data_IF_392268409342
#
_entry.id   IF_392268409342
#
_cell.length_a   1.000
_cell.length_b   1.000
_cell.length_c   1.000
_cell.angle_alpha   90.00
_cell.angle_beta   90.00
_cell.angle_gamma   90.00
#
_symmetry.space_group_name_H-M   'P 1'
#
loop_
_entity.id
_entity.type
_entity.pdbx_description
1 polymer ?
#
# COMPACT_ATOMS: atom_id res chain seq x y z
N UNK A 1 14.69 -0.22 16.89
CA UNK A 1 13.79 -0.03 15.63
C UNK A 1 14.22 1.31 15.04
N UNK A 2 14.27 2.60 15.85
CA UNK A 2 14.38 3.40 14.95
C UNK A 2 15.88 4.12 14.82
N UNK A 3 16.70 3.85 15.47
CA UNK A 3 17.90 3.67 15.38
C UNK A 3 18.74 3.07 14.00
N UNK A 4 18.10 2.25 13.78
CA UNK A 4 18.48 1.54 12.70
C UNK A 4 17.87 2.44 11.23
N UNK A 5 16.60 2.85 11.02
CA UNK A 5 15.91 3.81 10.25
C UNK A 5 15.97 4.92 10.07
N UNK A 6 16.78 5.42 11.16
CA UNK A 6 17.70 6.73 11.17
C UNK A 6 18.95 6.44 10.71
N UNK A 7 19.72 5.39 10.54
CA UNK A 7 21.04 5.49 9.79
C UNK A 7 20.58 5.19 8.48
N UNK A 8 19.87 4.31 7.95
CA UNK A 8 19.32 3.95 6.33
C UNK A 8 18.99 5.42 6.03
N UNK A 9 18.06 6.22 6.35
CA UNK A 9 17.73 7.16 5.77
C UNK A 9 18.79 8.57 5.30
N UNK A 10 19.73 8.73 6.86
CA UNK A 10 21.06 9.62 6.74
C UNK A 10 21.95 8.77 5.58
N UNK A 11 22.09 7.40 5.18
CA UNK A 11 22.72 6.74 4.27
C UNK A 11 22.20 7.26 2.90
N UNK A 12 20.83 6.81 2.51
CA UNK A 12 20.26 7.48 2.08
C UNK A 12 20.55 9.01 1.08
N UNK A 13 19.93 9.95 1.54
CA UNK A 13 20.73 11.44 1.96
C UNK A 13 21.81 11.66 1.82
N UNK A 14 22.70 10.80 1.58
CA UNK A 14 24.32 10.62 1.01
C UNK A 14 24.30 10.16 -0.48
N UNK A 15 23.29 9.39 -0.80
CA UNK A 15 23.22 8.82 -2.29
C UNK A 15 23.35 7.45 -2.14
N UNK A 16 23.38 6.70 -0.84
CA UNK A 16 23.59 5.15 -1.19
C UNK A 16 21.94 4.80 -1.76
N UNK A 17 22.14 4.12 -2.75
CA UNK A 17 21.00 3.69 -3.18
C UNK A 17 20.57 2.31 -2.44
N UNK A 18 21.72 1.32 -1.73
CA UNK A 18 21.10 0.30 -1.51
C UNK A 18 20.87 0.38 0.05
N UNK A 19 20.77 1.39 0.78
CA UNK A 19 20.86 1.78 2.17
C UNK A 19 19.05 2.25 1.68
N UNK A 20 18.49 2.72 0.56
CA UNK A 20 17.12 2.71 0.29
C UNK A 20 16.42 1.27 -0.11
N UNK A 21 17.37 0.33 -1.18
CA UNK A 21 16.35 -1.04 -1.05
C UNK A 21 16.31 -1.57 0.36
N UNK A 22 17.43 -1.61 1.40
CA UNK A 22 17.07 -2.26 2.87
C UNK A 22 15.78 -1.23 3.26
N UNK A 23 15.28 -0.09 3.24
CA UNK A 23 14.57 0.66 4.28
C UNK A 23 12.93 0.07 2.95
N UNK A 24 13.37 -0.50 1.81
CA UNK A 24 12.22 -0.73 0.67
C UNK A 24 11.67 -2.16 0.95
N UNK A 25 12.42 -3.21 1.75
CA UNK A 25 12.47 -4.58 1.91
C UNK A 25 11.48 -4.28 3.20
N UNK A 26 12.59 -4.00 4.02
CA UNK A 26 11.76 -3.75 5.69
C UNK A 26 10.13 -3.02 5.47
N UNK A 27 9.93 -2.22 4.69
CA UNK A 27 8.88 -1.16 4.80
C UNK A 27 7.69 -1.94 4.15
N UNK A 28 7.87 -3.03 2.58
CA UNK A 28 7.06 -3.33 1.87
C UNK A 28 6.08 -3.77 2.08
N UNK A 29 5.83 -5.36 2.85
CA UNK A 29 4.57 -5.47 3.21
C UNK A 29 3.29 -4.53 4.58
N UNK A 30 4.31 -3.47 4.69
CA UNK A 30 3.70 -2.51 5.89
C UNK A 30 3.03 -1.45 5.01
N UNK A 31 3.44 -0.67 4.04
CA UNK A 31 3.10 -0.69 3.02
C UNK A 31 1.83 -0.98 2.01
N UNK A 32 2.12 -1.97 1.94
CA UNK A 32 1.51 -2.36 0.68
C UNK A 32 -0.36 -3.09 1.79
N UNK A 33 -0.08 -3.70 3.08
CA UNK A 33 -1.19 -3.39 4.07
C UNK A 33 -2.20 -2.11 3.97
N UNK A 34 -1.21 -1.31 4.28
CA UNK A 34 -1.83 0.48 4.54
C UNK A 34 -2.67 0.70 2.91
N UNK A 35 -1.99 0.17 2.10
CA UNK A 35 -2.20 0.40 0.47
C UNK A 35 -3.75 0.12 0.39
N UNK A 36 -3.62 -1.47 0.85
CA UNK A 36 -4.72 -2.42 0.74
C UNK A 36 -5.85 -2.34 1.65
N UNK A 37 -5.85 -1.89 2.76
CA UNK A 37 -6.68 -1.94 3.71
C UNK A 37 -7.82 -0.51 3.46
N UNK A 38 -7.41 0.83 2.46
CA UNK A 38 -7.68 1.65 2.02
C UNK A 38 -8.29 1.58 0.17
N UNK A 39 -7.64 1.09 -0.42
CA UNK A 39 -8.24 0.57 -2.07
C UNK A 39 -8.87 -0.64 -1.68
N UNK A 40 -9.06 -1.95 -1.07
CA UNK A 40 -9.67 -2.83 -1.20
C UNK A 40 -9.63 -4.05 -2.60
N UNK A 41 -8.04 -3.66 -3.40
CA UNK A 41 -7.68 -4.26 -4.36
C UNK A 41 -6.25 -4.83 -4.54
N UNK A 42 -6.04 -5.72 -4.92
CA UNK A 42 -4.64 -6.07 -4.66
C UNK A 42 -3.45 -5.31 -5.51
N UNK A 43 -4.09 -5.25 -6.74
CA UNK A 43 -2.98 -4.91 -7.63
C UNK A 43 -3.17 -2.83 -7.70
N UNK A 44 -4.07 -2.36 -7.46
CA UNK A 44 -4.48 -1.60 -7.10
C UNK A 44 -2.96 -0.85 -5.89
N UNK A 45 -3.29 -1.72 -4.61
CA UNK A 45 -2.44 -1.65 -3.71
C UNK A 45 -1.19 -2.05 -3.64
N UNK A 46 -0.82 -2.86 -4.82
CA UNK A 46 0.82 -3.04 -5.43
C UNK A 46 1.39 -1.62 -5.81
N UNK A 47 0.22 -1.26 -6.97
CA UNK A 47 0.95 0.07 -8.05
C UNK A 47 0.68 1.23 -6.54
N UNK A 48 0.08 1.39 -5.80
CA UNK A 48 0.21 2.63 -5.16
C UNK A 48 1.68 2.24 -3.89
N UNK A 49 1.71 1.08 -3.34
CA UNK A 49 2.56 0.64 -2.63
C UNK A 49 3.86 1.26 -3.56
N UNK A 50 4.19 0.43 -4.42
CA UNK A 50 5.43 1.07 -5.51
C UNK A 50 5.90 2.25 -5.76
N UNK A 51 4.59 3.19 -6.32
CA UNK A 51 4.30 4.86 -6.31
C UNK A 51 4.66 5.72 -5.08
N UNK A 52 4.43 5.12 -3.63
CA UNK A 52 4.84 5.49 -2.52
C UNK A 52 6.51 5.52 -2.17
N UNK A 53 6.95 4.26 -2.37
CA UNK A 53 8.20 3.95 -2.53
C UNK A 53 8.91 4.88 -3.44
N UNK A 54 8.53 5.38 -4.43
CA UNK A 54 9.31 6.17 -5.66
C UNK A 54 8.90 7.72 -5.24
N UNK A 55 8.22 7.97 -4.84
CA UNK A 55 7.97 9.22 -4.22
C UNK A 55 8.34 9.72 -2.83
N UNK A 56 8.68 8.67 -1.83
CA UNK A 56 9.33 8.94 -0.66
C UNK A 56 11.27 8.68 -1.04
N UNK A 57 11.70 8.32 -2.27
CA UNK A 57 12.64 8.79 -2.65
C UNK A 57 13.20 9.58 -3.11
N UNK A 58 12.02 10.33 -3.60
CA UNK A 58 12.42 11.72 -4.30
C UNK A 58 12.36 13.23 -3.07
N UNK A 59 11.59 12.54 -2.49
CA UNK A 59 11.17 13.33 -0.74
C UNK A 59 11.97 13.22 0.31
N UNK A 60 12.77 11.76 0.44
CA UNK A 60 13.06 11.64 1.62
C UNK A 60 14.53 12.30 2.92
N UNK A 61 14.89 13.36 1.51
CA UNK A 61 15.28 14.66 1.96
C UNK A 61 14.45 15.83 2.75
N UNK A 62 13.14 15.71 2.76
CA UNK A 62 12.67 16.50 3.44
C UNK A 62 11.92 15.75 4.67
N UNK A 63 12.41 14.87 4.99
CA UNK A 63 11.97 14.19 6.09
C UNK A 63 12.78 14.76 7.77
N UNK A 64 12.51 15.85 8.33
CA UNK A 64 13.45 16.23 9.56
C UNK A 64 13.31 15.44 10.60
N UNK A 65 12.80 14.39 10.79
CA UNK A 65 13.31 13.82 12.00
C UNK A 65 13.22 11.68 11.65
N UNK A 66 14.36 11.82 11.00
CA UNK A 66 14.83 10.71 10.66
C UNK A 66 14.28 9.65 10.70
N UNK A 67 14.60 8.91 12.33
CA UNK A 67 13.79 8.28 13.21
C UNK A 67 12.08 7.68 12.94
N UNK A 68 11.60 8.79 12.45
CA UNK A 68 10.06 8.57 11.99
C UNK A 68 9.60 8.13 10.63
N UNK A 69 10.64 7.75 10.07
CA UNK A 69 10.67 7.09 8.47
C UNK A 69 9.50 6.33 8.40
N UNK A 70 9.05 5.35 9.19
CA UNK A 70 7.83 4.64 8.86
C UNK A 70 6.46 5.57 8.89
N UNK A 71 6.38 6.30 10.27
CA UNK A 71 4.98 6.85 10.09
C UNK A 71 4.96 8.14 8.81
N UNK A 72 6.21 8.76 8.51
CA UNK A 72 6.21 9.87 6.98
C UNK A 72 5.91 8.98 6.28
N UNK A 73 6.39 7.49 5.92
CA UNK A 73 6.02 6.55 4.49
C UNK A 73 4.50 6.16 4.62
N UNK A 74 3.89 5.84 5.43
CA UNK A 74 3.06 5.52 5.76
C UNK A 74 1.41 6.74 5.56
N UNK A 75 1.85 8.02 5.96
CA UNK A 75 1.19 9.13 5.36
C UNK A 75 1.53 9.42 4.19
N UNK A 76 2.50 9.05 3.13
CA UNK A 76 2.42 9.14 1.60
C UNK A 76 1.48 8.18 1.44
N UNK A 77 1.85 7.02 1.82
CA UNK A 77 0.90 5.54 1.18
C UNK A 77 -0.80 5.99 1.59
N UNK A 78 -0.96 6.08 2.68
CA UNK A 78 -2.49 6.72 2.85
C UNK A 78 -2.99 7.77 2.21
N UNK A 79 -2.12 8.95 1.95
CA UNK A 79 -2.38 10.08 0.86
C UNK A 79 -2.83 9.15 -0.69
N UNK A 80 -2.08 8.81 -0.97
CA UNK A 80 -2.09 8.16 -2.20
C UNK A 80 -3.47 7.47 -2.38
N UNK A 81 -3.40 6.69 -1.69
CA UNK A 81 -4.62 5.78 -1.57
C UNK A 81 -5.93 6.28 -1.52
N UNK A 82 -5.94 7.40 -0.72
CA UNK A 82 -7.03 8.71 -0.89
C UNK A 82 -7.43 8.87 -1.98
N UNK A 83 -6.08 9.46 -2.68
CA UNK A 83 -6.17 10.29 -3.82
C UNK A 83 -6.53 9.35 -4.88
N UNK A 84 -6.05 8.06 -4.79
CA UNK A 84 -6.67 6.74 -6.14
C UNK A 84 -8.41 6.71 -5.83
N UNK A 85 -8.67 6.78 -4.48
CA UNK A 85 -10.26 6.48 -4.87
C UNK A 85 -10.99 7.75 -5.09
N UNK A 86 -10.76 9.14 -4.24
CA UNK A 86 -11.40 10.31 -4.89
C UNK A 86 -11.34 10.15 -6.40
N UNK A 87 -10.49 9.84 -7.22
CA UNK A 87 -10.24 9.86 -8.59
C UNK A 87 -11.09 8.78 -9.19
N UNK A 88 -11.43 7.58 -8.18
CA UNK A 88 -12.50 6.49 -9.11
C UNK A 88 -13.51 7.24 -8.54
N UNK A 89 -14.25 8.11 -8.17
CA UNK A 89 -15.39 8.42 -7.71
C UNK A 89 -15.65 9.57 -8.44
N UNK A 90 -15.08 10.48 -8.85
CA UNK A 90 -15.09 11.03 -9.86
C UNK A 90 -15.30 10.45 -11.51
N UNK A 91 -16.36 10.36 -12.34
CA UNK A 91 -16.65 9.23 -13.31
C UNK A 91 -15.57 9.99 -14.36
N UNK A 92 -15.05 9.70 -14.52
CA UNK A 92 -13.97 9.64 -16.20
C UNK A 92 -15.12 8.67 -16.92
N UNK A 93 -15.19 9.48 -18.12
CA UNK A 93 -15.78 8.68 -20.04
C UNK A 93 -14.68 7.33 -19.51
N UNK A 94 -15.71 6.07 -19.33
CA UNK A 94 -15.04 4.55 -19.41
C UNK A 94 -13.60 4.47 -19.92
N UNK A 95 -13.10 4.18 -18.67
CA UNK A 95 -11.85 3.55 -19.15
C UNK A 95 -12.24 1.72 -18.01
N UNK A 96 -12.72 1.19 -18.91
CA UNK A 96 -13.36 -0.70 -18.78
C UNK A 96 -11.90 -1.09 -19.26
N UNK A 97 -10.44 -1.11 -19.21
CA UNK A 97 -9.63 -1.87 -19.80
C UNK A 97 -8.35 -2.22 -19.16
N UNK A 98 -8.89 -3.47 -18.37
CA UNK A 98 -7.29 -3.78 -17.90
C UNK A 98 -7.72 -5.57 -17.50
N UNK A 99 -8.96 -6.14 -17.18
CA UNK A 99 -9.42 -7.14 -16.36
C UNK A 99 -9.20 -8.19 -17.93
N UNK A 100 -8.28 -7.99 -18.78
CA UNK A 100 -8.00 -8.93 -19.95
C UNK A 100 -6.66 -10.17 -19.62
N UNK A 101 -6.79 -11.09 -18.93
CA UNK A 101 -6.09 -12.29 -19.55
C UNK A 101 -5.93 -12.91 -17.72
N UNK A 102 -6.81 -14.03 -17.24
CA UNK A 102 -7.20 -14.54 -16.13
C UNK A 102 -7.59 -16.17 -17.09
N UNK A 103 -7.52 -16.96 -17.32
CA UNK A 103 -8.43 -18.55 -17.58
C UNK A 103 -8.89 -19.13 -17.00
N UNK A 104 -9.87 -18.10 -16.14
CA UNK A 104 -10.95 -18.50 -15.47
C UNK A 104 -12.34 -18.49 -15.79
N UNK A 105 -13.22 -19.42 -15.61
CA UNK A 105 -14.47 -19.22 -15.96
C UNK A 105 -15.01 -17.86 -15.26
N UNK A 106 -16.12 -17.42 -16.35
CA UNK A 106 -16.93 -16.19 -15.64
C UNK A 106 -17.62 -16.40 -14.83
N UNK A 107 -18.37 -17.41 -14.22
CA UNK A 107 -19.18 -17.82 -13.44
C UNK A 107 -17.98 -18.06 -12.20
N UNK A 108 -16.77 -18.06 -12.07
CA UNK A 108 -15.97 -18.71 -11.16
C UNK A 108 -15.71 -17.11 -10.84
N UNK A 109 -15.78 -15.93 -11.65
CA UNK A 109 -15.32 -14.48 -11.76
C UNK A 109 -16.38 -14.05 -10.64
N UNK A 110 -17.15 -14.09 -11.00
CA UNK A 110 -18.61 -13.49 -10.70
C UNK A 110 -18.54 -13.81 -8.73
N UNK A 111 -18.32 -15.48 -8.70
CA UNK A 111 -18.84 -15.37 -7.36
C UNK A 111 -17.40 -14.80 -6.93
N UNK A 112 -15.97 -15.31 -6.92
CA UNK A 112 -14.97 -14.30 -6.36
C UNK A 112 -15.40 -12.91 -6.39
N UNK A 113 -15.91 -12.07 -7.11
CA UNK A 113 -16.08 -10.47 -7.05
C UNK A 113 -17.08 -10.53 -5.82
N UNK A 114 -18.24 -11.16 -5.59
CA UNK A 114 -18.92 -11.17 -4.57
C UNK A 114 -18.55 -11.36 -3.40
N UNK A 115 -17.78 -12.68 -3.25
CA UNK A 115 -17.34 -13.18 -2.12
C UNK A 115 -16.48 -12.53 -1.36
N UNK A 116 -15.26 -11.32 -2.51
CA UNK A 116 -14.48 -10.47 -1.86
C UNK A 116 -15.41 -8.87 -1.77
N UNK A 117 -15.98 -8.65 -2.44
CA UNK A 117 -17.24 -7.76 -1.88
C UNK A 117 -17.48 -7.63 -0.38
N UNK A 118 -18.46 -8.89 -0.23
CA UNK A 118 -18.84 -9.23 1.04
C UNK A 118 -18.10 -8.97 2.37
N UNK A 119 -16.45 -9.63 1.68
CA UNK A 119 -15.51 -9.24 3.00
C UNK A 119 -15.25 -7.86 3.14
N UNK A 120 -15.16 -6.92 2.53
CA UNK A 120 -14.34 -5.55 2.02
C UNK A 120 -15.55 -4.71 2.62
N UNK A 121 -16.96 -5.15 2.18
CA UNK A 121 -17.77 -4.50 2.78
C UNK A 121 -18.04 -4.91 4.60
N UNK A 122 -17.70 -5.94 5.43
CA UNK A 122 -17.49 -6.49 6.70
C UNK A 122 -16.29 -5.20 7.15
N UNK A 123 -15.48 -5.41 6.47
CA UNK A 123 -14.06 -4.70 6.85
C UNK A 123 -13.96 -3.58 6.65
N UNK A 124 -15.13 -2.78 6.17
CA UNK A 124 -15.26 -1.28 6.15
C UNK A 124 -16.28 -0.85 7.38
N UNK A 125 -17.01 -1.89 7.94
CA UNK A 125 -17.38 -1.62 9.33
C UNK A 125 -16.69 -1.23 10.34
N UNK A 126 -15.24 -1.95 10.16
CA UNK A 126 -14.22 -1.32 11.41
C UNK A 126 -13.42 0.19 10.89
N UNK A 127 -13.16 0.57 11.77
CA UNK A 127 -11.91 1.54 11.86
C UNK A 127 -11.27 1.63 11.40
N UNK A 128 -10.45 2.24 10.19
CA UNK A 128 -8.99 2.12 9.49
C UNK A 128 -8.20 1.25 10.10
N UNK A 129 -7.86 1.86 11.51
CA UNK A 129 -6.67 1.33 12.32
C UNK A 129 -6.65 -0.89 12.68
N UNK A 130 -8.16 -0.78 12.84
CA UNK A 130 -7.99 -2.37 12.89
C UNK A 130 -8.15 -2.83 11.56
N UNK A 131 -8.75 -2.36 10.30
CA UNK A 131 -8.60 -3.01 9.46
C UNK A 131 -6.86 -2.70 8.48
N UNK A 132 -6.28 -2.12 9.07
CA UNK A 132 -4.54 -1.88 8.75
C UNK A 132 -3.91 -3.26 9.64
N UNK A 133 -3.94 -3.40 10.63
CA UNK A 133 -3.88 -4.32 11.27
C UNK A 133 -4.11 -5.46 10.50
N UNK A 134 -5.42 -6.14 10.64
CA UNK A 134 -5.66 -7.41 10.08
C UNK A 134 -4.86 -7.46 8.60
N UNK A 135 -4.80 -6.11 7.80
CA UNK A 135 -4.72 -6.28 6.47
C UNK A 135 -3.17 -7.06 6.91
N UNK A 136 -2.57 -6.57 7.72
CA UNK A 136 -0.76 -6.53 7.87
C UNK A 136 -0.60 -8.10 8.48
N UNK A 137 -1.36 -8.44 9.55
CA UNK A 137 -1.67 -9.68 9.71
C UNK A 137 -1.40 -10.68 8.60
N UNK A 138 -2.75 -10.58 7.83
CA UNK A 138 -2.97 -11.53 6.42
C UNK A 138 -1.59 -11.39 5.60
N UNK A 139 -0.75 -10.29 4.84
CA UNK A 139 0.01 -9.59 4.16
C UNK A 139 1.29 -10.37 4.61
N UNK A 140 1.51 -10.60 5.81
CA UNK A 140 2.96 -11.17 6.58
C UNK A 140 2.71 -12.69 6.80
N UNK A 141 1.82 -13.06 6.42
CA UNK A 141 1.83 -14.76 5.90
C UNK A 141 1.67 -14.97 7.28
N UNK A 142 1.34 -14.58 8.69
CA UNK A 142 0.92 -15.30 9.60
C UNK A 142 -0.66 -15.65 9.25
N UNK A 143 -0.94 -16.68 8.69
CA UNK A 143 -2.70 -17.09 8.82
C UNK A 143 -2.64 -18.25 9.72
N UNK A 144 -3.56 -18.48 11.22
CA UNK A 144 -3.49 -19.39 11.82
C UNK A 144 -4.07 -20.53 11.07
#
# INVERSE_FOLDING_TARGET
MSLQDERLVIRVCEGDMNAFAELTTKYSNAVYAAAFSVVGDFHIAQDIAQESFVKAWYKIHTLEQKEGFGSWLYTITKRMSMDWIRKREIPPGGHLMNDLIDPISLEERIDNLERKRAVWSALNTLDEKYRTVIAMYFISGFSV
#
